data_IF_244667748337
#
_entry.id   IF_244667748337
#
_cell.length_a   1.000
_cell.length_b   1.000
_cell.length_c   1.000
_cell.angle_alpha   90.00
_cell.angle_beta   90.00
_cell.angle_gamma   90.00
#
_symmetry.space_group_name_H-M   'P 1'
#
loop_
_entity.id
_entity.type
_entity.pdbx_description
1 polymer ?
#
# COMPACT_ATOMS: atom_id res chain seq x y z
N UNK A 1 55.67 25.78 -21.76
CA UNK A 1 54.22 25.60 -21.39
C UNK A 1 53.39 26.69 -22.43
N UNK A 2 53.91 27.84 -22.24
CA UNK A 2 53.26 29.01 -23.25
C UNK A 2 53.20 28.91 -24.64
N UNK A 3 54.22 28.37 -25.30
CA UNK A 3 54.13 27.62 -26.78
C UNK A 3 53.33 26.63 -27.19
N UNK A 4 53.47 25.49 -26.18
CA UNK A 4 52.67 24.53 -26.27
C UNK A 4 51.07 24.76 -26.53
N UNK A 5 50.78 25.73 -25.65
CA UNK A 5 49.37 26.08 -25.65
C UNK A 5 49.28 26.97 -26.88
N UNK A 6 49.64 27.67 -27.27
CA UNK A 6 49.88 28.40 -28.54
C UNK A 6 49.36 27.62 -29.35
N UNK A 7 50.47 26.63 -29.94
CA UNK A 7 50.59 25.56 -31.32
C UNK A 7 49.37 24.88 -31.01
N UNK A 8 48.86 24.09 -29.33
CA UNK A 8 47.50 23.66 -29.58
C UNK A 8 46.45 24.51 -30.30
N UNK A 9 46.16 25.51 -29.80
CA UNK A 9 45.44 27.16 -30.13
C UNK A 9 45.08 26.86 -31.67
N UNK A 10 46.26 26.98 -32.20
CA UNK A 10 46.60 26.99 -33.71
C UNK A 10 45.79 26.00 -34.84
N UNK A 11 46.20 24.92 -33.92
CA UNK A 11 46.45 24.00 -34.49
C UNK A 11 44.18 23.36 -34.52
N UNK A 12 43.47 23.68 -33.39
CA UNK A 12 42.42 23.41 -32.92
C UNK A 12 42.05 24.44 -34.01
N UNK A 13 42.15 25.96 -34.12
CA UNK A 13 41.78 27.02 -34.91
C UNK A 13 41.38 26.43 -36.69
N UNK A 14 42.67 25.62 -36.77
CA UNK A 14 42.84 25.26 -38.31
C UNK A 14 41.74 24.10 -38.80
N UNK A 15 41.11 23.70 -37.60
CA UNK A 15 40.44 21.93 -37.66
C UNK A 15 39.48 22.36 -37.13
N UNK A 16 38.35 23.60 -36.65
CA UNK A 16 37.11 23.95 -36.39
C UNK A 16 36.20 22.89 -35.84
N UNK A 17 36.08 22.49 -37.16
CA UNK A 17 34.62 21.69 -37.24
C UNK A 17 35.12 20.46 -36.49
N UNK A 18 36.05 19.62 -36.59
CA UNK A 18 36.79 18.45 -35.77
C UNK A 18 36.83 18.83 -34.36
N UNK A 19 37.31 19.84 -33.58
CA UNK A 19 37.33 20.24 -32.48
C UNK A 19 35.95 20.31 -31.85
N UNK A 20 35.19 21.52 -32.70
CA UNK A 20 33.80 20.98 -32.14
C UNK A 20 32.80 20.46 -32.23
N UNK A 21 32.96 19.24 -33.31
CA UNK A 21 32.49 17.64 -33.01
C UNK A 21 32.96 16.89 -32.41
N UNK A 22 34.47 16.74 -31.63
CA UNK A 22 34.97 16.08 -30.72
C UNK A 22 34.43 16.45 -29.33
N UNK A 23 34.61 17.61 -29.09
CA UNK A 23 34.00 18.48 -27.79
C UNK A 23 32.60 17.89 -27.52
N UNK A 24 31.96 18.08 -29.13
CA UNK A 24 30.36 17.87 -28.26
C UNK A 24 30.03 16.58 -28.10
N UNK A 25 30.59 15.50 -28.93
CA UNK A 25 30.73 14.21 -28.83
C UNK A 25 31.00 13.90 -27.00
N UNK A 26 31.84 14.47 -26.64
CA UNK A 26 32.46 14.55 -24.88
C UNK A 26 31.57 14.87 -24.08
N UNK A 27 31.43 16.57 -24.57
CA UNK A 27 30.17 16.80 -23.82
C UNK A 27 28.80 16.08 -23.66
N UNK A 28 28.13 15.49 -24.55
CA UNK A 28 27.01 14.99 -24.65
C UNK A 28 26.81 13.39 -23.97
N UNK A 29 28.48 12.71 -23.97
CA UNK A 29 28.78 11.05 -23.47
C UNK A 29 28.82 11.68 -22.02
N UNK A 30 29.42 13.12 -21.22
CA UNK A 30 29.14 13.78 -20.17
C UNK A 30 27.76 13.62 -19.57
N UNK A 31 26.92 14.57 -20.75
CA UNK A 31 25.55 14.66 -20.26
C UNK A 31 24.72 13.47 -20.13
N UNK A 32 24.77 12.41 -20.79
CA UNK A 32 24.10 11.30 -20.88
C UNK A 32 24.56 10.14 -19.61
N UNK A 33 26.20 10.67 -19.07
CA UNK A 33 26.16 9.60 -17.86
C UNK A 33 25.42 10.42 -16.62
N UNK A 34 25.50 11.68 -16.60
CA UNK A 34 25.16 12.81 -15.36
C UNK A 34 23.36 12.34 -15.61
N UNK A 35 23.05 12.43 -16.41
CA UNK A 35 21.53 12.06 -16.59
C UNK A 35 20.99 10.78 -16.01
N UNK A 36 21.62 9.75 -16.44
CA UNK A 36 21.65 8.41 -16.28
C UNK A 36 21.75 8.12 -14.80
N UNK A 37 22.88 8.41 -14.04
CA UNK A 37 23.14 8.53 -12.77
C UNK A 37 21.97 9.25 -11.99
N UNK A 38 21.70 10.50 -12.27
CA UNK A 38 20.59 11.48 -11.91
C UNK A 38 18.86 10.83 -11.69
N UNK A 39 18.52 10.06 -13.17
CA UNK A 39 17.71 9.06 -13.10
C UNK A 39 17.80 7.98 -12.59
N UNK A 40 19.25 7.28 -12.01
CA UNK A 40 18.90 6.22 -11.06
C UNK A 40 18.86 6.42 -9.64
N UNK A 41 19.32 7.53 -9.36
CA UNK A 41 19.38 8.21 -7.85
C UNK A 41 18.11 8.61 -7.44
N UNK A 42 17.18 9.19 -8.47
CA UNK A 42 15.90 9.96 -8.05
C UNK A 42 14.96 8.71 -8.43
N UNK A 43 15.17 7.61 -9.12
CA UNK A 43 13.93 5.95 -9.21
C UNK A 43 14.18 5.72 -7.82
N UNK A 44 15.94 5.34 -7.42
CA UNK A 44 16.06 4.94 -5.86
C UNK A 44 15.32 5.80 -4.96
N UNK A 45 15.53 7.32 -4.99
CA UNK A 45 14.62 7.78 -3.85
C UNK A 45 13.55 7.64 -3.40
N UNK A 46 12.38 7.93 -5.02
CA UNK A 46 11.26 7.91 -5.38
C UNK A 46 11.25 6.10 -4.25
N UNK A 47 11.68 5.46 -5.29
CA UNK A 47 11.45 3.83 -4.68
C UNK A 47 11.19 3.36 -2.93
N UNK A 48 12.37 4.15 -2.49
CA UNK A 48 13.03 3.76 -1.36
C UNK A 48 11.83 4.24 -0.50
N UNK A 49 11.30 5.97 -0.75
CA UNK A 49 9.93 6.80 -0.23
C UNK A 49 8.85 5.81 0.12
N UNK A 50 8.30 5.14 -0.91
CA UNK A 50 6.84 4.39 -1.24
C UNK A 50 7.42 3.15 -0.21
N UNK A 51 8.76 2.18 0.29
CA UNK A 51 8.86 1.47 1.00
C UNK A 51 8.92 2.24 2.45
N UNK A 52 9.25 3.48 2.89
CA UNK A 52 9.10 3.89 4.50
C UNK A 52 8.05 4.08 4.59
N UNK A 53 6.34 3.94 3.31
CA UNK A 53 5.55 4.87 4.01
C UNK A 53 4.49 3.54 4.46
N UNK A 54 5.05 2.43 3.83
CA UNK A 54 4.24 1.63 4.30
C UNK A 54 5.03 0.29 5.44
N UNK A 55 4.71 -0.15 6.27
CA UNK A 55 4.85 -0.67 6.93
C UNK A 55 5.95 -1.92 6.24
N UNK A 56 7.76 -1.70 6.17
CA UNK A 56 8.31 -2.56 5.22
C UNK A 56 8.11 -4.15 5.89
N UNK A 57 8.04 -4.71 7.12
CA UNK A 57 7.90 -5.83 7.82
C UNK A 57 6.63 -6.03 7.32
N UNK A 58 5.44 -5.32 7.01
CA UNK A 58 4.28 -6.27 6.28
C UNK A 58 4.18 -7.17 5.42
N UNK A 59 3.09 -8.09 5.32
CA UNK A 59 2.77 -9.33 4.56
C UNK A 59 1.37 -9.04 4.16
N UNK A 60 1.24 -8.92 2.94
CA UNK A 60 -0.44 -9.01 2.78
C UNK A 60 -0.49 -10.24 1.76
N UNK A 61 -1.57 -10.74 2.10
CA UNK A 61 -2.60 -11.63 1.81
C UNK A 61 -3.63 -11.46 1.04
N UNK A 62 -3.89 -11.70 -0.43
CA UNK A 62 -4.97 -11.68 -1.14
C UNK A 62 -5.86 -12.83 -1.88
N UNK A 63 -7.21 -12.65 -1.68
CA UNK A 63 -7.81 -13.91 -2.50
C UNK A 63 -7.62 -13.74 -3.48
N UNK A 64 -7.39 -14.93 -3.74
CA UNK A 64 -7.54 -15.71 -5.66
C UNK A 64 -8.30 -16.61 -6.09
N UNK A 65 -7.70 -17.33 -6.69
CA UNK A 65 -8.63 -18.15 -7.52
C UNK A 65 -8.13 -19.79 -7.93
N UNK A 66 -8.63 -21.09 -7.43
CA UNK A 66 -7.88 -22.14 -7.04
C UNK A 66 -7.49 -22.55 -8.81
N UNK A 67 -6.14 -22.89 -9.13
CA UNK A 67 -5.88 -23.07 -10.28
C UNK A 67 -5.02 -24.62 -10.51
N UNK A 68 -5.45 -25.10 -9.39
CA UNK A 68 -5.02 -27.08 -9.39
C UNK A 68 -6.04 -27.23 -8.82
N UNK A 69 -6.44 -28.60 -9.07
CA UNK A 69 -7.46 -29.42 -8.05
C UNK A 69 -6.73 -29.95 -6.81
N UNK A 70 -7.54 -30.10 -6.28
CA UNK A 70 -7.12 -30.34 -4.76
C UNK A 70 -8.47 -30.99 -3.75
N UNK A 71 -8.34 -31.98 -3.27
CA UNK A 71 -9.02 -32.75 -2.32
C UNK A 71 -10.63 -32.44 -2.64
N UNK A 72 -11.20 -32.48 -4.12
CA UNK A 72 -12.00 -32.79 -4.92
C UNK A 72 -12.62 -31.07 -4.70
N UNK A 73 -11.84 -30.53 -4.54
CA UNK A 73 -11.97 -28.50 -4.96
C UNK A 73 -12.06 -29.00 -6.63
N UNK A 74 -12.91 -28.05 -6.73
CA UNK A 74 -12.29 -27.83 -8.14
C UNK A 74 -11.61 -26.01 -8.97
N UNK A 75 -10.79 -26.77 -9.76
CA UNK A 75 -10.35 -25.51 -10.83
C UNK A 75 -11.35 -24.49 -10.85
N UNK A 76 -11.04 -23.22 -10.95
CA UNK A 76 -11.58 -21.64 -11.02
C UNK A 76 -12.77 -21.18 -9.76
N UNK A 77 -12.63 -22.01 -8.73
CA UNK A 77 -13.42 -21.32 -7.32
C UNK A 77 -12.28 -20.15 -7.04
N UNK A 78 -13.15 -19.59 -6.71
CA UNK A 78 -12.93 -18.50 -5.78
C UNK A 78 -12.60 -18.64 -4.23
N UNK A 79 -11.26 -18.06 -3.96
CA UNK A 79 -10.94 -18.48 -2.20
C UNK A 79 -12.03 -17.14 -1.81
N UNK A 80 -13.05 -17.13 -1.19
CA UNK A 80 -13.56 -16.57 0.38
C UNK A 80 -12.51 -16.14 1.28
N UNK A 81 -12.06 -15.05 1.56
CA UNK A 81 -11.79 -14.53 2.68
C UNK A 81 -12.60 -14.25 4.01
N UNK A 82 -12.26 -14.69 5.16
CA UNK A 82 -13.12 -14.20 6.10
C UNK A 82 -12.87 -13.58 7.50
N UNK A 83 -13.19 -12.99 8.20
CA UNK A 83 -13.25 -12.13 9.59
C UNK A 83 -12.77 -13.58 10.45
N UNK A 84 -13.21 -14.74 10.27
CA UNK A 84 -12.79 -15.85 10.95
C UNK A 84 -11.63 -16.02 10.47
N UNK A 85 -10.82 -16.23 9.37
CA UNK A 85 -9.51 -16.38 8.86
C UNK A 85 -8.65 -15.41 9.82
N UNK A 86 -8.84 -14.28 9.69
CA UNK A 86 -8.08 -13.43 10.39
C UNK A 86 -8.06 -13.72 12.12
N UNK A 87 -9.11 -13.78 12.68
CA UNK A 87 -9.05 -14.53 14.30
C UNK A 87 -8.54 -15.53 14.35
N UNK A 88 -9.03 -16.71 13.07
CA UNK A 88 -7.65 -18.31 13.19
C UNK A 88 -6.14 -17.36 13.17
N UNK A 89 -5.90 -17.01 12.09
CA UNK A 89 -4.27 -16.51 12.25
C UNK A 89 -3.98 -15.60 13.71
N UNK A 90 -4.45 -14.92 13.83
CA UNK A 90 -4.47 -14.38 14.69
C UNK A 90 -3.75 -15.25 16.29
N UNK A 91 -4.74 -16.10 16.73
CA UNK A 91 -4.91 -17.58 17.57
C UNK A 91 -3.78 -17.95 17.67
N UNK A 92 -3.61 -18.91 16.13
CA UNK A 92 -3.17 -19.82 16.08
C UNK A 92 -1.44 -19.52 15.50
N UNK A 93 -1.08 -18.38 15.56
CA UNK A 93 0.64 -18.05 14.72
C UNK A 93 1.39 -17.40 15.34
N UNK A 94 2.46 -17.50 15.88
CA UNK A 94 3.15 -16.69 16.77
C UNK A 94 4.04 -15.82 15.77
N UNK A 95 4.25 -14.68 16.09
CA UNK A 95 5.33 -13.81 15.47
C UNK A 95 4.61 -12.58 14.89
N UNK A 96 3.38 -12.53 14.53
CA UNK A 96 2.35 -11.32 14.49
C UNK A 96 2.44 -10.16 15.36
N UNK A 97 2.79 -9.36 15.01
CA UNK A 97 2.63 -7.92 16.06
C UNK A 97 1.58 -7.14 15.62
N UNK A 98 0.86 -7.34 14.33
CA UNK A 98 -0.71 -6.28 13.94
C UNK A 98 -0.81 -6.87 13.20
N UNK A 99 -2.32 -7.74 13.18
CA UNK A 99 -2.73 -8.27 11.87
C UNK A 99 -4.53 -7.20 11.66
N UNK A 100 -4.81 -7.05 10.20
CA UNK A 100 -6.23 -6.66 10.08
C UNK A 100 -6.52 -7.22 8.91
N UNK A 101 -7.93 -7.04 8.91
CA UNK A 101 -8.41 -7.66 7.52
C UNK A 101 -8.62 -6.15 6.65
N UNK A 102 -9.27 -6.02 5.31
CA UNK A 102 -9.08 -5.13 4.49
C UNK A 102 -10.37 -5.83 3.48
N UNK A 103 -11.74 -4.97 3.87
CA UNK A 103 -12.77 -5.14 2.84
C UNK A 103 -12.74 -3.85 2.32
N UNK A 104 -12.64 -3.58 0.79
CA UNK A 104 -13.01 -2.63 -0.46
C UNK A 104 -14.07 -2.74 -0.75
N UNK A 105 -14.56 -1.24 -1.00
CA UNK A 105 -16.00 -0.92 -1.72
C UNK A 105 -15.24 -0.57 -3.19
N UNK A 106 -15.96 -1.51 -3.70
CA UNK A 106 -15.32 -1.71 -5.45
C UNK A 106 -16.55 -0.42 -6.61
N UNK A 107 -18.07 0.00 -5.69
CA UNK A 107 -18.78 0.35 -6.40
C UNK A 107 -19.28 1.38 -5.38
N UNK A 108 -19.88 2.87 -6.52
CA UNK A 108 -20.92 3.29 -5.27
C UNK A 108 -19.65 3.71 -4.44
N UNK A 109 -19.14 4.61 -4.51
CA UNK A 109 -18.19 4.74 -3.47
C UNK A 109 -18.32 6.29 -3.40
N UNK A 110 -19.63 7.10 -3.14
CA UNK A 110 -20.22 8.35 -3.39
C UNK A 110 -19.99 8.83 -1.73
N UNK A 111 -19.31 9.69 -1.41
CA UNK A 111 -19.33 10.34 0.41
C UNK A 111 -19.72 11.88 0.13
N UNK A 112 -20.57 11.70 0.72
CA UNK A 112 -21.16 13.68 0.92
C UNK A 112 -21.46 14.13 2.06
N UNK A 113 -21.16 15.34 2.18
CA UNK A 113 -21.40 16.42 3.22
C UNK A 113 -22.18 17.28 2.75
N UNK A 114 -23.69 17.85 3.36
CA UNK A 114 -24.51 18.91 2.48
C UNK A 114 -24.86 18.94 1.26
N UNK A 115 -24.53 19.68 0.55
CA UNK A 115 -24.67 20.38 -1.14
C UNK A 115 -22.90 18.92 -1.85
N UNK A 116 -21.56 18.86 -1.03
CA UNK A 116 -20.83 18.26 -1.49
C UNK A 116 -20.79 16.84 -1.72
N UNK A 117 -20.80 16.02 -2.77
CA UNK A 117 -20.51 14.85 -2.90
C UNK A 117 -19.56 14.45 -3.90
N UNK A 118 -18.66 13.70 -3.19
CA UNK A 118 -17.35 13.32 -4.10
C UNK A 118 -17.10 11.76 -3.74
N UNK A 119 -16.79 11.02 -5.09
CA UNK A 119 -16.50 9.52 -5.10
C UNK A 119 -14.68 9.12 -4.57
N UNK A 120 -14.45 8.38 -3.11
CA UNK A 120 -13.24 8.15 -2.45
C UNK A 120 -13.20 6.67 -2.34
N UNK A 121 -11.76 6.16 -2.25
CA UNK A 121 -12.03 4.97 -1.48
C UNK A 121 -12.19 4.25 -0.50
N UNK A 122 -13.26 3.63 -0.43
CA UNK A 122 -13.84 3.37 1.27
C UNK A 122 -13.01 1.89 1.41
N UNK A 123 -12.43 1.97 2.80
CA UNK A 123 -11.87 0.52 3.27
C UNK A 123 -12.42 0.14 4.39
N UNK A 124 -13.00 -0.93 4.22
CA UNK A 124 -13.40 -1.39 5.91
C UNK A 124 -12.04 -2.56 6.15
N UNK A 125 -11.69 -1.59 8.05
CA UNK A 125 -10.58 -2.15 8.16
C UNK A 125 -10.57 -2.43 10.01
N UNK A 126 -10.28 -3.20 10.45
CA UNK A 126 -9.69 -3.18 12.03
C UNK A 126 -8.47 -2.43 12.45
N UNK A 127 -8.47 -1.84 13.90
CA UNK A 127 -7.47 -0.72 14.28
C UNK A 127 -6.56 -0.67 13.75
N UNK A 128 -5.59 -1.99 13.95
CA UNK A 128 -3.93 -2.24 13.50
C UNK A 128 -3.86 -2.08 12.54
N UNK A 129 -4.78 -1.87 11.29
CA UNK A 129 -4.44 -0.83 10.20
C UNK A 129 -3.78 0.04 10.19
N UNK A 130 -4.11 0.73 11.51
CA UNK A 130 -3.10 2.14 11.34
C UNK A 130 -2.00 2.07 11.47
N UNK A 131 -1.38 0.82 12.14
CA UNK A 131 0.02 0.67 12.07
C UNK A 131 1.11 -0.53 10.77
N UNK A 132 -0.19 -0.91 10.38
CA UNK A 132 0.01 -1.72 9.28
C UNK A 132 0.66 -0.68 7.39
N UNK A 133 -0.11 0.18 7.75
CA UNK A 133 -0.01 1.60 6.83
C UNK A 133 0.42 2.93 7.38
N UNK A 134 0.98 2.79 8.63
CA UNK A 134 1.47 3.89 9.48
C UNK A 134 1.13 5.29 9.35
N UNK A 135 -0.56 4.87 9.53
CA UNK A 135 -1.08 5.94 9.09
C UNK A 135 -1.42 7.04 10.46
N UNK A 136 -1.03 8.22 10.18
CA UNK A 136 -0.77 9.35 11.19
C UNK A 136 -2.19 10.09 11.42
N UNK A 137 -2.45 10.19 12.83
CA UNK A 137 -3.61 10.73 13.27
C UNK A 137 -3.54 12.05 13.44
N UNK A 138 -3.89 13.24 13.10
CA UNK A 138 -3.99 14.50 12.76
C UNK A 138 -5.05 15.13 13.82
N UNK A 139 -5.80 14.76 13.96
CA UNK A 139 -7.44 14.86 14.85
C UNK A 139 -7.90 13.83 14.87
N UNK A 140 -8.48 14.55 16.43
CA UNK A 140 -9.38 12.83 16.84
C UNK A 140 -8.72 11.37 17.19
N UNK A 141 -9.31 10.53 16.57
CA UNK A 141 -8.77 9.32 16.84
C UNK A 141 -8.93 8.05 15.95
N UNK A 142 -8.10 7.22 15.69
CA UNK A 142 -8.65 6.24 14.58
C UNK A 142 -9.92 5.49 15.15
N UNK A 143 -10.34 4.37 14.28
CA UNK A 143 -11.12 2.90 14.93
C UNK A 143 -10.53 2.34 16.33
N UNK A 144 -11.46 2.05 16.51
CA UNK A 144 -10.75 0.79 17.85
C UNK A 144 -11.82 -0.11 17.90
N UNK A 145 -11.84 -1.26 19.13
CA UNK A 145 -11.98 -2.33 18.91
C UNK A 145 -14.03 -2.29 19.31
N UNK A 146 -14.33 -1.06 20.39
CA UNK A 146 -15.68 -1.00 20.49
C UNK A 146 -15.99 -0.82 19.06
N UNK A 147 -15.43 -0.02 18.48
CA UNK A 147 -16.14 0.11 17.05
C UNK A 147 -16.60 -0.59 16.53
N UNK A 148 -15.70 -1.93 16.03
CA UNK A 148 -15.62 -3.20 15.48
C UNK A 148 -16.47 -3.90 16.30
N UNK A 149 -16.58 -4.35 17.49
CA UNK A 149 -17.74 -4.81 18.37
C UNK A 149 -19.31 -4.94 17.84
N UNK A 150 -19.31 -3.11 18.23
CA UNK A 150 -20.66 -2.46 18.16
C UNK A 150 -21.14 -2.52 16.79
N UNK A 151 -20.08 -2.42 15.85
CA UNK A 151 -21.08 -2.35 14.87
C UNK A 151 -20.85 -0.74 14.52
N UNK A 152 -20.20 0.46 14.47
CA UNK A 152 -20.50 1.55 14.98
C UNK A 152 -20.37 2.32 14.00
N UNK A 153 -21.00 2.90 13.25
CA UNK A 153 -21.21 3.61 12.00
C UNK A 153 -20.35 4.96 12.25
N UNK A 154 -18.77 4.86 12.36
CA UNK A 154 -17.82 6.63 12.50
C UNK A 154 -16.86 5.67 11.66
N UNK A 155 -16.51 6.71 11.14
CA UNK A 155 -15.58 6.87 10.33
C UNK A 155 -13.90 7.64 10.52
N UNK A 156 -13.17 7.48 10.01
CA UNK A 156 -11.60 7.65 10.09
C UNK A 156 -11.35 8.58 8.45
N UNK A 157 -11.03 9.81 8.19
CA UNK A 157 -11.11 10.31 6.75
C UNK A 157 -9.40 10.93 7.14
N UNK A 158 -9.05 11.00 5.44
CA UNK A 158 -8.42 11.29 5.35
C UNK A 158 -7.92 13.03 4.67
N UNK A 159 -6.88 13.44 5.10
CA UNK A 159 -7.09 15.24 4.98
C UNK A 159 -7.48 15.92 3.42
N UNK A 160 -7.30 15.13 2.41
CA UNK A 160 -7.79 15.49 1.51
C UNK A 160 -9.34 15.45 1.43
N UNK A 161 -9.79 14.11 1.66
CA UNK A 161 -11.45 14.34 2.04
C UNK A 161 -12.18 15.31 2.95
N UNK A 162 -11.30 14.92 4.03
CA UNK A 162 -11.59 16.61 4.77
C UNK A 162 -11.93 17.93 4.46
N UNK A 163 -10.59 18.29 3.23
CA UNK A 163 -10.21 19.24 2.57
C UNK A 163 -11.46 19.16 1.42
N UNK A 164 -11.86 18.59 1.11
CA UNK A 164 -13.43 19.30 0.05
C UNK A 164 -14.44 18.55 0.56
N UNK A 165 -14.69 17.84 1.35
CA UNK A 165 -16.11 18.04 2.59
C UNK A 165 -16.12 19.37 3.08
N UNK A 166 -15.27 19.35 4.08
CA UNK A 166 -15.11 20.74 5.09
C UNK A 166 -14.71 21.52 4.97
N UNK A 167 -13.74 22.10 3.95
CA UNK A 167 -12.97 23.11 3.77
C UNK A 167 -12.17 23.61 4.66
N UNK A 168 -12.26 24.80 5.59
CA UNK A 168 -11.66 24.96 6.70
C UNK A 168 -12.45 25.24 8.16
N UNK A 169 -13.36 24.75 7.77
CA UNK A 169 -14.29 23.72 9.09
C UNK A 169 -13.96 22.79 9.72
N UNK A 170 -14.29 22.24 10.81
CA UNK A 170 -14.03 21.49 11.38
C UNK A 170 -15.18 20.41 11.11
N UNK A 171 -14.66 19.41 10.36
CA UNK A 171 -14.75 17.75 10.20
C UNK A 171 -15.40 17.18 11.17
N UNK A 172 -14.11 16.97 12.43
CA UNK A 172 -14.66 16.21 13.25
C UNK A 172 -15.51 15.94 14.03
N UNK A 173 -16.20 15.10 14.61
CA UNK A 173 -17.62 15.11 15.43
C UNK A 173 -18.94 15.42 14.37
N UNK A 174 -18.52 15.38 12.88
CA UNK A 174 -19.94 15.94 11.88
C UNK A 174 -19.95 14.63 11.21
N UNK A 175 -21.12 14.28 11.02
CA UNK A 175 -22.35 13.56 9.85
C UNK A 175 -21.39 13.41 8.93
N UNK A 176 -21.12 12.54 8.01
CA UNK A 176 -21.05 12.39 6.22
C UNK A 176 -21.89 11.55 6.17
N UNK A 177 -22.79 11.18 4.84
CA UNK A 177 -22.77 10.10 4.27
C UNK A 177 -22.05 9.61 3.18
N UNK A 178 -22.00 8.15 3.21
CA UNK A 178 -21.63 6.76 2.78
C UNK A 178 -22.33 6.25 1.54
N UNK A 179 -23.09 6.73 0.79
CA UNK A 179 -24.03 5.91 -0.61
C UNK A 179 -25.01 5.83 0.47
N UNK A 180 -25.31 6.87 1.11
CA UNK A 180 -26.55 7.14 2.12
C UNK A 180 -26.87 6.62 3.32
N UNK A 181 -25.69 6.07 3.84
CA UNK A 181 -25.82 6.05 5.16
C UNK A 181 -25.01 7.00 5.93
N UNK A 182 -25.45 7.44 7.05
CA UNK A 182 -24.74 8.23 7.85
C UNK A 182 -23.79 7.80 8.80
N UNK A 183 -22.65 8.32 8.51
CA UNK A 183 -21.83 7.90 9.68
C UNK A 183 -20.62 9.03 10.19
N UNK A 184 -20.26 8.92 11.78
CA UNK A 184 -19.69 10.02 12.40
C UNK A 184 -18.43 10.50 12.06
N UNK A 185 -18.09 11.63 11.68
CA UNK A 185 -16.05 11.19 11.67
C UNK A 185 -15.34 11.33 13.01
N UNK A 186 -15.28 10.70 13.40
CA UNK A 186 -14.32 10.65 14.53
C UNK A 186 -12.38 10.57 14.57
N UNK A 187 -11.83 10.75 13.55
CA UNK A 187 -10.69 10.87 13.11
C UNK A 187 -10.48 11.80 12.13
N UNK A 188 -9.40 12.71 11.50
CA UNK A 188 -8.43 12.86 10.15
C UNK A 188 -7.38 12.31 10.42
N UNK A 189 -6.96 11.78 9.25
CA UNK A 189 -5.57 11.13 9.12
C UNK A 189 -5.45 11.97 7.89
N UNK A 190 -3.75 11.54 7.93
CA UNK A 190 -2.27 11.88 6.75
C UNK A 190 -1.56 11.45 6.50
N UNK A 191 -1.45 10.36 5.38
CA UNK A 191 0.10 9.73 4.54
C UNK A 191 0.98 10.71 4.16
N UNK A 192 1.96 10.57 4.56
CA UNK A 192 3.46 11.52 4.37
C UNK A 192 3.90 11.23 3.12
N UNK A 193 3.59 9.58 2.86
CA UNK A 193 4.39 9.37 2.04
C UNK A 193 3.54 8.87 0.33
N UNK A 194 2.44 9.04 0.35
CA UNK A 194 1.09 8.28 -0.83
C UNK A 194 0.11 9.51 -1.09
N UNK A 195 0.12 10.63 -1.61
CA UNK A 195 -1.03 11.48 -1.29
C UNK A 195 -2.64 10.80 -1.73
N UNK A 196 -2.53 9.82 -2.50
CA UNK A 196 -4.10 8.32 -2.44
C UNK A 196 -4.25 8.14 -1.17
N UNK A 197 -3.75 7.68 -0.63
CA UNK A 197 -4.17 7.41 0.95
C UNK A 197 -4.67 8.50 1.26
N UNK A 198 -4.24 9.83 1.46
CA UNK A 198 -5.06 10.74 1.57
C UNK A 198 -6.36 10.92 0.97
N UNK A 199 -6.80 10.23 0.31
CA UNK A 199 -8.02 9.96 -0.38
C UNK A 199 -9.19 9.22 -0.15
N UNK A 200 -8.56 8.31 1.11
CA UNK A 200 -8.94 7.27 2.27
C UNK A 200 -10.04 7.81 3.45
N UNK A 201 -11.27 6.76 2.78
CA UNK A 201 -12.00 6.99 3.78
C UNK A 201 -12.29 5.51 4.92
N UNK A 202 -11.80 5.53 6.18
CA UNK A 202 -11.99 3.88 7.07
C UNK A 202 -12.68 4.20 7.65
N UNK A 203 -13.58 2.75 7.56
CA UNK A 203 -14.86 2.45 8.31
C UNK A 203 -14.68 0.84 8.76
N UNK A 204 -15.03 0.78 9.86
CA UNK A 204 -15.28 -0.48 10.99
C UNK A 204 -15.55 -1.85 9.92
N UNK A 205 -14.83 -2.80 10.23
CA UNK A 205 -14.64 -3.48 8.62
C UNK A 205 -16.16 -4.31 9.27
N UNK A 206 -16.56 -4.80 10.17
CA UNK A 206 -17.50 -5.26 10.60
C UNK A 206 -18.94 -4.41 10.07
N UNK A 207 -18.69 -2.96 10.55
CA UNK A 207 -19.89 -1.95 9.65
C UNK A 207 -20.25 -1.88 8.36
N UNK A 208 -19.23 -1.91 7.70
CA UNK A 208 -19.09 -2.22 6.10
C UNK A 208 -19.32 -3.25 5.79
N UNK A 209 -18.95 -4.44 6.02
CA UNK A 209 -20.06 -5.65 5.89
C UNK A 209 -21.44 -5.32 6.04
N UNK A 210 -21.45 -5.26 7.71
CA UNK A 210 -23.38 -5.18 7.95
C UNK A 210 -24.18 -4.17 6.67
N UNK A 211 -23.31 -3.45 6.63
CA UNK A 211 -24.32 -2.25 5.67
C UNK A 211 -24.14 -2.42 4.17
N UNK A 212 -22.58 -2.96 3.75
CA UNK A 212 -22.34 -2.84 2.46
C UNK A 212 -22.77 -4.35 1.33
N UNK A 213 -22.45 -5.19 2.32
CA UNK A 213 -22.09 -6.86 1.64
C UNK A 213 -23.54 -7.59 2.50
N UNK A 214 -23.21 -7.36 3.41
CA UNK A 214 -24.50 -8.34 4.16
C UNK A 214 -23.84 -9.69 4.69
N UNK A 215 -22.32 -9.95 4.56
CA UNK A 215 -21.78 -10.79 4.59
C UNK A 215 -20.32 -11.08 5.01
N UNK A 216 -19.26 -11.75 5.89
CA UNK A 216 -18.35 -11.27 6.74
C UNK A 216 -17.14 -11.30 5.68
N UNK A 217 -17.25 -11.11 4.76
CA UNK A 217 -15.87 -11.05 3.39
C UNK A 217 -15.10 -10.26 3.75
N UNK A 218 -14.53 -10.64 3.25
CA UNK A 218 -12.72 -9.50 3.42
C UNK A 218 -11.90 -9.94 1.99
N UNK A 219 -11.16 -8.75 1.60
CA UNK A 219 -10.39 -8.97 0.33
C UNK A 219 -9.34 -9.01 0.76
N UNK A 220 -8.56 -8.63 1.63
CA UNK A 220 -7.38 -9.35 2.56
C UNK A 220 -6.73 -9.02 3.32
N UNK A 221 -6.18 -9.62 3.88
CA UNK A 221 -5.56 -10.23 5.01
C UNK A 221 -3.87 -9.35 4.88
N UNK A 222 -4.34 -8.84 6.21
CA UNK A 222 -2.27 -7.92 5.88
C UNK A 222 -2.26 -8.47 7.86
N UNK A 223 -0.91 -8.72 8.18
CA UNK A 223 -0.09 -8.38 9.00
C UNK A 223 1.32 -8.08 9.23
N UNK A 224 1.61 -7.92 10.49
CA UNK A 224 2.95 -7.37 10.14
C UNK A 224 3.88 -8.79 11.50
N UNK A 225 5.33 -8.63 11.04
CA UNK A 225 5.85 -8.62 11.99
C UNK A 225 7.00 -7.83 12.96
N UNK A 226 7.76 -7.92 14.01
CA UNK A 226 8.32 -7.03 15.37
C UNK A 226 9.38 -7.00 14.42
N UNK A 227 10.36 -7.69 13.63
CA UNK A 227 11.74 -6.91 12.95
C UNK A 227 11.76 -7.56 11.96
N UNK A 228 12.25 -6.57 11.34
CA UNK A 228 11.91 -7.07 9.23
C UNK A 228 13.40 -7.65 9.77
N UNK A 229 13.13 -9.08 9.06
CA UNK A 229 13.90 -10.25 8.59
C UNK A 229 13.36 -10.86 7.52
N UNK A 230 14.30 -11.61 6.83
CA UNK A 230 13.57 -11.79 5.40
C UNK A 230 13.21 -13.58 5.61
N UNK A 231 14.51 -14.47 6.47
CA UNK A 231 13.72 -16.05 6.70
C UNK A 231 12.18 -16.27 7.48
N UNK A 232 12.55 -14.91 8.43
CA UNK A 232 11.22 -15.29 9.65
C UNK A 232 9.94 -14.73 8.87
N UNK A 233 10.10 -13.78 7.91
CA UNK A 233 8.97 -13.34 7.61
C UNK A 233 8.55 -14.39 6.04
N UNK A 234 8.96 -15.10 5.25
CA UNK A 234 8.93 -15.97 4.50
C UNK A 234 8.56 -17.14 4.92
N UNK A 235 8.90 -17.91 6.10
CA UNK A 235 8.36 -18.69 7.05
C UNK A 235 6.83 -18.48 7.38
N UNK A 236 6.87 -17.22 8.12
CA UNK A 236 5.74 -16.97 8.65
C UNK A 236 4.46 -16.71 7.10
N UNK A 237 4.75 -15.88 6.22
CA UNK A 237 4.27 -16.04 5.22
C UNK A 237 3.66 -17.15 4.81
N UNK A 238 4.59 -18.17 4.89
CA UNK A 238 4.61 -19.69 4.23
C UNK A 238 3.25 -20.53 5.13
N UNK A 239 3.55 -20.31 6.54
CA UNK A 239 2.69 -20.96 7.70
C UNK A 239 0.95 -20.50 7.59
N UNK A 240 0.99 -18.88 7.59
CA UNK A 240 -0.27 -18.50 7.37
C UNK A 240 -0.76 -18.95 5.88
N UNK A 241 -0.10 -19.25 4.63
CA UNK A 241 -1.04 -19.75 3.74
C UNK A 241 -1.25 -21.11 3.78
N UNK A 242 -0.28 -22.21 4.46
CA UNK A 242 -0.66 -23.22 4.75
C UNK A 242 -1.90 -23.52 5.64
N UNK A 243 -2.01 -22.74 6.58
CA UNK A 243 -3.02 -22.40 7.81
C UNK A 243 -4.93 -22.15 6.44
N UNK A 244 -4.63 -21.17 6.04
CA UNK A 244 -5.35 -20.94 5.10
C UNK A 244 -5.91 -21.95 4.19
N UNK A 245 -4.76 -22.71 3.40
CA UNK A 245 -4.79 -23.80 2.78
C UNK A 245 -5.74 -25.06 3.14
N UNK A 246 -5.55 -25.41 4.73
CA UNK A 246 -6.51 -26.45 5.01
C UNK A 246 -7.88 -25.83 5.53
N UNK A 247 -8.17 -24.48 6.10
CA UNK A 247 -9.56 -24.61 6.16
C UNK A 247 -10.03 -23.93 4.45
N UNK A 248 -9.49 -23.50 3.38
CA UNK A 248 -10.62 -23.05 2.57
C UNK A 248 -9.89 -24.38 1.23
N UNK A 249 -9.20 -25.65 1.47
CA UNK A 249 -9.09 -26.71 0.85
C UNK A 249 -8.44 -26.60 -0.09
N UNK A 250 -7.49 -26.02 -0.38
CA UNK A 250 -6.71 -25.77 -1.96
C UNK A 250 -5.09 -26.15 -1.44
N UNK A 251 -4.65 -26.68 -2.66
CA UNK A 251 -3.10 -26.71 -2.48
C UNK A 251 -2.60 -26.09 -1.59
N UNK A 252 -1.51 -25.75 -1.15
CA UNK A 252 -0.98 -25.00 -0.84
C UNK A 252 0.17 -24.20 -1.63
N UNK A 253 0.67 -24.99 -2.23
CA UNK A 253 1.61 -24.94 -3.61
C UNK A 253 0.91 -24.42 -4.95
N UNK A 254 -0.70 -24.19 -4.70
CA UNK A 254 -0.82 -23.20 -6.14
C UNK A 254 -1.03 -21.61 -5.29
N UNK A 255 -0.18 -21.14 -6.80
CA UNK A 255 0.16 -20.07 -6.79
C UNK A 255 -0.92 -19.02 -7.08
N UNK A 256 -2.20 -19.25 -7.45
CA UNK A 256 -3.04 -18.61 -7.80
C UNK A 256 -4.13 -18.58 -6.51
N UNK A 257 -4.21 -19.50 -5.82
CA UNK A 257 -5.44 -19.79 -5.00
C UNK A 257 -5.63 -18.31 -3.87
N UNK A 258 -3.93 -18.09 -3.57
CA UNK A 258 -3.59 -16.74 -2.70
C UNK A 258 -2.70 -16.26 -3.59
N UNK A 259 -2.53 -14.56 -3.41
CA UNK A 259 -1.58 -13.94 -3.74
C UNK A 259 -0.96 -13.21 -2.25
N UNK A 260 0.24 -13.94 -1.63
CA UNK A 260 0.87 -13.36 -1.15
C UNK A 260 2.26 -12.30 -1.71
N UNK A 261 1.60 -11.47 -1.08
CA UNK A 261 2.94 -10.06 -0.88
C UNK A 261 3.56 -9.90 0.17
N UNK A 262 5.12 -10.06 0.27
CA UNK A 262 5.91 -9.77 1.03
C UNK A 262 6.48 -8.57 1.28
N UNK A 263 6.66 -7.17 1.55
CA UNK A 263 7.07 -5.74 1.46
C UNK A 263 8.46 -6.43 2.05
N UNK A 264 8.46 -6.85 3.02
CA UNK A 264 10.44 -7.03 2.99
C UNK A 264 11.12 -7.75 1.75
N UNK A 265 10.30 -8.88 1.70
CA UNK A 265 10.80 -9.59 0.17
C UNK A 265 11.06 -9.18 -0.85
N UNK A 266 10.30 -8.53 -1.31
CA UNK A 266 10.17 -6.55 -2.27
C UNK A 266 11.08 -6.27 -2.15
N UNK A 267 11.33 -5.36 -0.89
CA UNK A 267 12.07 -3.97 -0.32
C UNK A 267 13.66 -4.37 -1.00
N UNK A 268 14.07 -6.16 0.12
CA UNK A 268 15.23 -7.09 -0.23
C UNK A 268 15.45 -6.68 -1.78
N UNK A 269 15.00 -7.59 -2.32
CA UNK A 269 14.83 -7.93 -4.15
C UNK A 269 15.06 -6.70 -4.65
N UNK A 270 14.55 -5.30 -4.05
CA UNK A 270 14.90 -4.26 -4.72
C UNK A 270 16.59 -3.45 -4.47
N UNK A 271 16.75 -3.78 -3.32
CA UNK A 271 18.07 -3.14 -2.90
C UNK A 271 19.39 -3.76 -3.24
N UNK A 272 18.79 -5.22 -3.87
CA UNK A 272 20.02 -6.22 -4.50
C UNK A 272 20.06 -5.79 -6.24
N UNK A 273 19.08 -4.87 -6.53
CA UNK A 273 19.56 -4.58 -7.93
C UNK A 273 20.60 -2.94 -7.58
N UNK A 274 20.93 -2.54 -6.87
CA UNK A 274 21.63 -1.37 -6.98
C UNK A 274 23.11 -1.30 -5.89
N UNK A 275 23.32 -2.78 -5.63
CA UNK A 275 24.07 -3.19 -5.19
C UNK A 275 24.67 -4.01 -5.91
#
# INVERSE_FOLDING_TARGET
MLELLKEIGQTLKRNKLRAILTGFVMAWGIFMLVLLLGIGKGFQNGYSKEFKDDAVNSIRIRKGQVSRPYRGQQVGKYIQLTNQDVEHIAKNVDGIEYISARWNQYRNNVVSYKDKSVSYIIKGVHPDHKYLEKTIITKGRFLNDWDISQRRKVVAIGQWVKQELFGDQKGLGKWIFINNVSFQVVGIFRDEGNDDENKIVFIPVTTAQSVFEGAPNIDHILFSIPKADLEKSRALAAEVKERLSKVHRFDPQDPRALFVRNNYENFQKFLSVFN
#
